data_IF_421979672065
#
_entry.id   IF_421979672065
#
_cell.length_a   1.000
_cell.length_b   1.000
_cell.length_c   1.000
_cell.angle_alpha   90.00
_cell.angle_beta   90.00
_cell.angle_gamma   90.00
#
_symmetry.space_group_name_H-M   'P 1'
#
loop_
_entity.id
_entity.type
_entity.pdbx_description
1 polymer ?
#
# COMPACT_ATOMS: atom_id res chain seq x y z
N UNK A 1 -1.60 13.60 -43.90
CA UNK A 1 -0.27 13.80 -43.34
C UNK A 1 -0.26 11.84 -42.28
N UNK A 2 0.29 11.30 -42.54
CA UNK A 2 0.30 9.85 -41.64
C UNK A 2 1.34 9.67 -40.47
N UNK A 3 0.91 10.29 -39.55
CA UNK A 3 1.83 10.05 -37.98
C UNK A 3 2.24 8.12 -38.12
N UNK A 4 3.40 8.15 -38.23
CA UNK A 4 3.96 6.85 -38.40
C UNK A 4 4.29 6.89 -36.71
N UNK A 5 3.29 5.72 -36.18
CA UNK A 5 3.82 5.24 -34.79
C UNK A 5 5.48 4.67 -35.00
N UNK A 6 6.68 4.68 -34.39
CA UNK A 6 7.51 4.17 -34.29
C UNK A 6 6.88 2.12 -32.63
N UNK A 7 6.84 1.67 -33.93
CA UNK A 7 7.34 0.51 -32.78
C UNK A 7 8.58 -0.42 -33.01
N UNK A 8 9.01 0.19 -31.95
CA UNK A 8 10.37 -0.72 -31.57
C UNK A 8 11.02 -0.63 -30.24
N UNK A 9 9.75 -1.22 -29.29
CA UNK A 9 10.26 -2.02 -28.39
C UNK A 9 11.03 -3.37 -28.15
N UNK A 10 11.94 -3.26 -28.04
CA UNK A 10 13.13 -4.56 -28.26
C UNK A 10 12.22 -5.00 -26.34
N UNK A 11 11.41 -6.24 -27.03
CA UNK A 11 10.80 -7.29 -25.81
C UNK A 11 11.82 -7.86 -25.64
N UNK A 12 12.25 -7.74 -23.90
CA UNK A 12 14.01 -8.26 -22.74
C UNK A 12 12.83 -9.15 -22.90
N UNK A 13 12.97 -10.62 -23.24
CA UNK A 13 12.47 -11.88 -23.04
C UNK A 13 13.05 -12.15 -21.54
N UNK A 14 12.39 -12.20 -20.60
CA UNK A 14 13.26 -12.64 -18.96
C UNK A 14 13.58 -14.48 -19.15
N UNK A 15 14.63 -14.64 -19.36
CA UNK A 15 14.97 -15.98 -19.15
C UNK A 15 14.65 -16.51 -18.26
N UNK A 16 13.83 -17.54 -18.44
CA UNK A 16 14.17 -18.31 -16.80
C UNK A 16 12.09 -18.98 -16.87
N UNK A 17 11.46 -19.88 -15.94
CA UNK A 17 10.35 -20.63 -15.93
C UNK A 17 9.65 -19.66 -15.59
N UNK A 18 7.99 -19.36 -15.60
CA UNK A 18 7.20 -18.88 -14.78
C UNK A 18 7.39 -18.65 -13.60
N UNK A 19 7.87 -19.38 -12.67
CA UNK A 19 8.09 -20.08 -10.84
C UNK A 19 9.51 -19.20 -10.97
N UNK A 20 10.36 -19.45 -11.50
CA UNK A 20 12.07 -18.73 -11.23
C UNK A 20 11.69 -16.92 -11.45
N UNK A 21 11.15 -16.46 -12.83
CA UNK A 21 10.37 -15.37 -12.67
C UNK A 21 9.70 -14.50 -11.79
N UNK A 22 8.75 -15.03 -11.02
CA UNK A 22 7.68 -15.26 -9.96
C UNK A 22 9.20 -14.94 -8.77
N UNK A 23 9.79 -16.14 -8.33
CA UNK A 23 10.67 -16.08 -7.10
C UNK A 23 11.90 -14.80 -7.23
N UNK A 24 11.95 -14.43 -8.00
CA UNK A 24 13.28 -14.01 -8.36
C UNK A 24 12.39 -12.47 -7.73
N UNK A 25 11.17 -11.87 -8.79
CA UNK A 25 10.16 -10.77 -8.17
C UNK A 25 10.67 -10.43 -6.73
N UNK A 26 10.08 -11.97 -6.33
CA UNK A 26 9.61 -11.96 -4.86
C UNK A 26 11.03 -11.65 -3.80
N UNK A 27 12.14 -11.84 -4.29
CA UNK A 27 13.54 -12.21 -3.71
C UNK A 27 13.59 -10.17 -3.76
N UNK A 28 13.60 -9.63 -5.09
CA UNK A 28 13.83 -8.05 -4.92
C UNK A 28 12.79 -7.34 -4.21
N UNK A 29 11.47 -7.78 -4.47
CA UNK A 29 10.50 -7.01 -3.09
C UNK A 29 10.74 -7.56 -2.01
N UNK A 30 11.06 -8.39 -1.27
CA UNK A 30 11.63 -8.84 -0.16
C UNK A 30 12.55 -8.05 0.78
N UNK A 31 13.81 -7.50 -0.55
CA UNK A 31 15.18 -6.88 0.05
C UNK A 31 14.50 -5.36 0.11
N UNK A 32 13.45 -5.17 -1.08
CA UNK A 32 13.52 -3.79 -0.81
C UNK A 32 12.48 -3.39 0.33
N UNK A 33 11.78 -4.02 0.90
CA UNK A 33 10.80 -4.32 1.95
C UNK A 33 11.91 -4.28 3.03
N UNK A 34 12.81 -4.76 3.37
CA UNK A 34 13.77 -5.05 4.91
C UNK A 34 14.62 -3.92 4.53
N UNK A 35 15.09 -3.19 3.02
CA UNK A 35 15.88 -2.12 2.96
C UNK A 35 14.91 -0.61 3.96
N UNK A 36 13.95 -0.95 2.94
CA UNK A 36 12.69 0.41 3.56
C UNK A 36 12.03 0.21 5.11
N UNK A 37 12.37 -0.70 6.21
CA UNK A 37 12.35 -0.95 7.72
C UNK A 37 13.11 0.08 8.17
N UNK A 38 14.33 0.31 7.40
CA UNK A 38 15.48 1.01 8.34
C UNK A 38 15.81 2.68 7.57
N UNK A 39 15.44 2.63 6.21
CA UNK A 39 16.00 3.55 5.18
C UNK A 39 14.76 4.33 4.84
N UNK A 40 14.71 5.28 4.78
CA UNK A 40 14.35 6.46 3.87
C UNK A 40 13.78 6.00 2.15
N UNK A 41 12.73 6.75 1.99
CA UNK A 41 12.27 5.87 0.59
C UNK A 41 13.73 6.29 -0.59
N UNK A 42 14.22 7.60 -0.19
CA UNK A 42 14.65 8.20 -1.26
C UNK A 42 16.08 7.57 -1.36
N UNK A 43 16.42 6.69 0.00
CA UNK A 43 17.98 6.29 0.08
C UNK A 43 17.94 4.82 -0.03
N UNK A 44 16.43 4.09 -0.67
CA UNK A 44 16.69 3.21 -0.93
C UNK A 44 16.65 3.06 -2.68
N UNK A 45 18.12 2.44 -2.91
CA UNK A 45 18.15 2.24 -4.55
C UNK A 45 18.18 0.80 -5.02
N UNK A 46 18.51 0.54 -6.57
CA UNK A 46 18.65 -0.41 -7.12
C UNK A 46 19.79 -0.59 -6.91
N UNK A 47 20.88 0.05 -6.71
CA UNK A 47 22.48 -0.83 -5.81
C UNK A 47 21.98 -1.05 -4.41
N UNK A 48 21.42 -0.54 -4.14
CA UNK A 48 21.42 -1.24 -2.02
C UNK A 48 20.45 -2.10 -2.46
N UNK A 49 19.57 -2.24 -3.34
CA UNK A 49 18.82 -3.90 -3.16
C UNK A 49 19.94 -4.70 -3.76
N UNK A 50 20.85 -4.48 -4.90
CA UNK A 50 21.42 -5.29 -5.87
C UNK A 50 22.41 -5.51 -5.20
N UNK A 51 22.87 -5.61 -3.90
CA UNK A 51 23.48 -5.83 -2.62
C UNK A 51 23.17 -7.18 -1.61
N UNK A 52 22.27 -7.10 -1.57
CA UNK A 52 21.37 -8.02 -0.55
C UNK A 52 20.60 -9.06 -1.38
N UNK A 53 20.62 -9.24 -2.96
CA UNK A 53 20.01 -10.01 -3.65
C UNK A 53 20.98 -11.58 -4.28
N UNK A 54 20.74 -12.45 -4.37
CA UNK A 54 21.57 -13.35 -4.64
C UNK A 54 22.18 -13.76 -6.71
N UNK A 55 21.17 -12.61 -6.92
CA UNK A 55 21.67 -12.27 -8.52
C UNK A 55 22.20 -10.54 -8.44
N UNK A 56 23.13 -10.42 -9.91
CA UNK A 56 23.55 -9.03 -10.35
C UNK A 56 22.40 -8.01 -10.71
N UNK A 57 22.83 -6.84 -9.75
CA UNK A 57 22.05 -5.76 -10.04
C UNK A 57 21.51 -5.60 -11.72
N UNK A 58 22.10 -5.69 -12.77
CA UNK A 58 22.02 -6.20 -14.56
C UNK A 58 20.55 -6.82 -14.17
N UNK A 59 20.55 -7.75 -13.33
CA UNK A 59 19.15 -8.82 -13.27
C UNK A 59 17.85 -8.53 -12.85
N UNK A 60 18.27 -7.27 -11.82
CA UNK A 60 16.93 -6.69 -11.03
C UNK A 60 16.44 -5.67 -12.47
N UNK A 61 16.68 -5.29 -13.51
CA UNK A 61 16.34 -4.61 -14.60
C UNK A 61 15.67 -5.18 -15.60
N UNK A 62 15.84 -6.52 -15.26
CA UNK A 62 15.05 -7.41 -16.41
C UNK A 62 13.69 -7.59 -15.73
N UNK A 63 13.29 -7.17 -14.58
CA UNK A 63 12.18 -7.27 -13.79
C UNK A 63 11.44 -5.59 -13.52
N UNK A 64 12.65 -4.88 -12.88
CA UNK A 64 12.00 -3.28 -12.73
C UNK A 64 12.89 -2.78 -13.56
N UNK A 65 12.29 -1.57 -14.09
CA UNK A 65 12.81 -0.16 -14.60
C UNK A 65 13.35 1.03 -13.99
N UNK A 66 12.54 0.67 -12.75
CA UNK A 66 13.17 2.06 -11.77
C UNK A 66 12.51 1.31 -9.94
N UNK A 67 13.09 2.06 -9.39
CA UNK A 67 12.96 1.75 -7.62
C UNK A 67 11.27 1.83 -7.63
N UNK A 68 10.88 2.80 -8.33
CA UNK A 68 9.56 3.26 -8.01
C UNK A 68 8.64 2.22 -8.56
N UNK A 69 9.03 1.59 -9.82
CA UNK A 69 8.07 -0.16 -9.94
C UNK A 69 8.25 -1.25 -8.61
N UNK A 70 9.39 -1.09 -7.79
CA UNK A 70 9.52 -1.98 -7.14
C UNK A 70 8.90 -1.69 -5.98
N UNK A 71 8.81 -0.51 -4.91
CA UNK A 71 7.29 0.04 -4.64
C UNK A 71 6.02 -0.02 -4.95
N UNK A 72 6.15 0.53 -6.34
CA UNK A 72 4.19 -0.59 -6.84
C UNK A 72 4.14 -1.71 -6.92
N UNK A 73 5.45 -2.57 -6.80
CA UNK A 73 5.42 -3.96 -6.19
C UNK A 73 5.08 -4.45 -4.86
N UNK A 74 5.49 -3.92 -4.03
CA UNK A 74 5.20 -3.66 -2.71
C UNK A 74 3.72 -3.41 -2.35
N UNK A 75 3.67 -2.07 -2.95
CA UNK A 75 1.92 -1.48 -3.10
C UNK A 75 1.17 -2.73 -3.49
N UNK A 76 1.03 -3.44 -4.60
CA UNK A 76 0.55 -4.00 -5.12
C UNK A 76 0.48 -5.46 -3.73
N UNK A 77 1.40 -6.37 -3.43
CA UNK A 77 1.68 -6.76 -2.56
C UNK A 77 0.72 -6.92 -1.17
N UNK A 78 0.56 -6.00 -1.08
CA UNK A 78 -0.21 -5.06 0.40
C UNK A 78 -1.26 -5.12 0.42
N UNK A 79 -1.84 -4.16 -0.60
CA UNK A 79 -3.31 -4.20 -0.98
C UNK A 79 -3.82 -5.81 -1.42
N UNK A 80 -3.14 -7.08 -1.87
CA UNK A 80 -3.52 -8.08 -2.36
C UNK A 80 -4.41 -8.81 -1.10
N UNK A 81 -2.80 -9.02 0.11
CA UNK A 81 -2.98 -9.16 1.32
C UNK A 81 -4.24 -8.57 2.12
N UNK A 82 -4.37 -7.14 2.19
CA UNK A 82 -5.87 -6.65 2.65
C UNK A 82 -6.81 -7.04 2.52
N UNK A 83 -7.02 -7.16 0.82
CA UNK A 83 -8.01 -7.69 0.40
C UNK A 83 -8.70 -8.67 0.72
N UNK A 84 -7.31 -9.87 0.83
CA UNK A 84 -7.47 -11.16 1.27
C UNK A 84 -8.22 -11.17 2.75
N UNK A 85 -7.99 -10.44 3.63
CA UNK A 85 -8.46 -10.32 5.04
C UNK A 85 -9.62 -9.60 5.10
N UNK A 86 -9.85 -8.96 4.46
CA UNK A 86 -11.17 -8.16 4.40
C UNK A 86 -12.31 -9.15 3.40
N UNK A 87 -11.79 -9.57 2.63
CA UNK A 87 -13.08 -10.94 2.17
C UNK A 87 -13.16 -11.87 3.31
N UNK A 88 -12.18 -12.25 3.79
CA UNK A 88 -12.02 -13.14 5.15
C UNK A 88 -13.43 -13.15 6.34
N UNK A 89 -13.35 -11.34 6.48
CA UNK A 89 -13.80 -10.27 7.36
C UNK A 89 -15.41 -10.32 7.37
N UNK A 90 -15.47 -10.79 5.54
CA UNK A 90 -16.98 -10.42 5.12
C UNK A 90 -17.90 -11.66 5.44
N UNK A 91 -17.44 -12.69 5.93
CA UNK A 91 -18.11 -14.12 6.52
C UNK A 91 -18.84 -13.42 7.76
N UNK A 92 -17.99 -12.90 8.86
CA UNK A 92 -18.51 -12.51 10.44
C UNK A 92 -19.00 -11.38 10.60
N UNK A 93 -19.12 -10.19 9.37
CA UNK A 93 -19.90 -9.16 9.29
C UNK A 93 -20.95 -8.91 10.15
N UNK A 94 -22.33 -9.76 9.53
CA UNK A 94 -23.73 -9.75 9.51
C UNK A 94 -23.50 -9.32 11.21
N UNK A 95 -22.58 -9.85 12.48
CA UNK A 95 -23.21 -10.02 13.49
C UNK A 95 -22.59 -9.13 14.43
N UNK A 96 -21.42 -8.09 13.88
CA UNK A 96 -20.61 -7.51 14.15
C UNK A 96 -21.48 -6.22 14.43
N UNK A 97 -21.12 -5.79 15.82
CA UNK A 97 -21.53 -4.24 16.30
C UNK A 97 -20.73 -3.60 15.73
N UNK A 98 -20.70 -2.32 15.94
CA UNK A 98 -20.09 -1.10 15.52
C UNK A 98 -18.68 -1.07 15.83
N UNK A 99 -18.56 -1.22 16.93
CA UNK A 99 -17.25 -1.09 17.58
C UNK A 99 -16.66 -2.76 17.24
N UNK A 100 -17.00 -3.62 17.02
CA UNK A 100 -16.77 -5.12 16.74
C UNK A 100 -15.70 -4.71 15.50
N UNK A 101 -17.02 -4.19 14.25
CA UNK A 101 -16.00 -3.91 12.90
C UNK A 101 -14.94 -2.53 12.57
N UNK A 102 -14.82 -1.74 14.10
CA UNK A 102 -14.01 -0.71 13.62
C UNK A 102 -12.55 -1.69 14.36
N UNK A 103 -12.59 -2.54 15.35
CA UNK A 103 -11.53 -3.20 16.00
C UNK A 103 -11.48 -4.09 15.06
N UNK A 104 -11.98 -5.03 14.28
CA UNK A 104 -11.41 -6.01 13.62
C UNK A 104 -10.86 -5.26 12.38
N UNK A 105 -11.39 -4.05 11.49
CA UNK A 105 -10.82 -3.37 10.45
C UNK A 105 -9.15 -2.48 10.97
N UNK A 106 -9.33 -2.11 12.02
CA UNK A 106 -8.16 -1.21 13.18
C UNK A 106 -7.12 -1.97 13.15
N UNK A 107 -7.36 -3.56 14.14
CA UNK A 107 -6.51 -4.45 13.63
C UNK A 107 -5.69 -5.02 12.36
N UNK A 108 -6.42 -5.11 11.34
CA UNK A 108 -5.83 -5.56 10.46
C UNK A 108 -4.72 -4.41 9.61
N UNK A 109 -5.24 -3.62 9.59
CA UNK A 109 -4.20 -1.99 9.07
C UNK A 109 -2.93 -2.30 10.45
N UNK A 110 -3.16 -2.07 11.31
CA UNK A 110 -2.18 -2.63 12.93
C UNK A 110 -1.04 -3.01 12.33
N UNK A 111 -1.34 -4.56 11.65
CA UNK A 111 -0.73 -5.48 10.58
C UNK A 111 0.28 -5.14 9.73
N UNK A 112 -0.30 -4.06 9.00
CA UNK A 112 -0.05 -3.30 7.40
C UNK A 112 0.90 -2.49 7.90
N UNK A 113 1.58 -2.22 8.66
CA UNK A 113 2.33 -0.57 8.89
C UNK A 113 3.35 -0.37 7.77
N UNK A 114 3.56 -1.03 6.79
CA UNK A 114 4.20 -0.91 5.49
C UNK A 114 3.46 -0.50 4.69
N UNK A 115 2.49 -0.54 4.68
CA UNK A 115 0.64 -0.47 3.43
C UNK A 115 1.38 1.18 3.95
N UNK A 116 0.48 1.45 5.59
CA UNK A 116 0.75 2.89 5.85
C UNK A 116 1.67 3.93 5.59
N UNK A 117 3.03 2.65 5.70
CA UNK A 117 4.08 3.90 5.42
C UNK A 117 4.70 4.25 3.88
N UNK A 118 3.83 3.26 2.97
CA UNK A 118 3.99 3.45 1.45
C UNK A 118 3.02 4.74 1.25
N UNK A 119 1.72 4.41 2.25
CA UNK A 119 0.49 5.56 1.73
C UNK A 119 1.34 6.90 2.17
N UNK A 120 2.40 6.89 3.01
CA UNK A 120 2.68 8.29 3.46
C UNK A 120 3.60 9.14 2.27
N UNK A 121 4.41 8.05 1.23
CA UNK A 121 5.25 8.51 0.59
C UNK A 121 4.26 9.60 -0.35
N UNK A 122 4.90 10.02 -1.37
CA UNK A 122 4.70 11.03 -2.59
C UNK A 122 4.11 9.77 -3.78
N UNK A 123 3.04 9.62 -3.82
CA UNK A 123 2.19 8.43 -4.87
C UNK A 123 2.65 8.98 -6.56
N UNK A 124 2.28 9.89 -6.10
CA UNK A 124 2.71 10.13 -7.91
C UNK A 124 4.28 10.48 -8.66
N UNK A 125 5.20 10.92 -7.59
CA UNK A 125 6.45 9.92 -7.96
C UNK A 125 6.30 8.71 -8.57
N UNK A 126 6.40 8.07 -7.72
CA UNK A 126 5.74 6.73 -7.94
C UNK A 126 5.22 6.49 -9.01
N UNK A 127 4.07 6.75 -9.57
CA UNK A 127 3.02 6.55 -10.57
C UNK A 127 3.94 7.50 -11.82
N UNK A 128 4.73 8.58 -12.08
CA UNK A 128 5.26 9.05 -13.33
C UNK A 128 6.38 8.55 -13.91
N UNK A 129 7.32 7.45 -12.68
CA UNK A 129 8.10 7.02 -12.87
C UNK A 129 8.67 5.55 -12.99
N UNK A 130 7.26 5.17 -13.25
CA UNK A 130 6.63 3.65 -13.99
C UNK A 130 6.07 3.27 -15.15
N UNK A 131 6.61 2.16 -15.71
CA UNK A 131 6.01 1.71 -17.06
C UNK A 131 4.14 1.36 -16.60
N UNK A 132 3.70 1.67 -17.85
CA UNK A 132 2.33 1.87 -17.70
C UNK A 132 1.59 0.37 -17.11
N UNK A 133 2.15 -0.77 -17.32
CA UNK A 133 1.73 -2.21 -16.91
C UNK A 133 1.90 -2.21 -15.63
N UNK A 134 3.16 -1.55 -14.93
CA UNK A 134 3.12 -1.69 -13.47
C UNK A 134 1.94 -0.82 -12.63
N UNK A 135 1.36 0.37 -13.61
CA UNK A 135 0.90 1.01 -12.82
C UNK A 135 -0.60 0.57 -12.81
N UNK A 136 -1.12 -0.01 -14.39
CA UNK A 136 -2.28 -0.56 -14.23
C UNK A 136 -2.28 -1.97 -12.97
N UNK A 137 -1.15 -2.78 -12.95
CA UNK A 137 -1.60 -3.90 -11.86
C UNK A 137 -1.54 -3.25 -10.78
N UNK A 138 -0.76 -1.65 -10.12
CA UNK A 138 -0.57 -1.84 -8.79
C UNK A 138 -2.19 -1.28 -8.75
N UNK A 139 -2.69 -0.15 -9.54
CA UNK A 139 -4.28 0.11 -9.77
C UNK A 139 -5.38 -1.06 -9.56
N UNK A 140 -5.04 -2.28 -10.00
CA UNK A 140 -5.80 -3.51 -10.26
C UNK A 140 -5.89 -4.10 -8.98
N UNK A 141 -4.75 -4.24 -8.07
CA UNK A 141 -4.51 -4.53 -6.48
C UNK A 141 -5.40 -3.57 -5.62
N UNK A 142 -5.21 -2.43 -5.82
CA UNK A 142 -6.22 -1.00 -5.19
C UNK A 142 -7.71 -0.97 -5.00
N UNK A 143 -7.82 -1.18 -6.67
CA UNK A 143 -9.01 -1.52 -6.86
C UNK A 143 -9.97 -2.58 -6.34
N UNK A 144 -9.31 -3.82 -6.00
CA UNK A 144 -9.76 -4.87 -5.53
C UNK A 144 -10.07 -4.44 -3.91
N UNK A 145 -9.14 -3.92 -3.30
CA UNK A 145 -9.55 -3.63 -2.12
C UNK A 145 -10.57 -2.28 -1.83
N UNK A 146 -10.54 -1.72 -2.39
CA UNK A 146 -11.40 -0.92 -2.46
C UNK A 146 -13.56 -1.93 -2.75
N UNK A 147 -13.35 -2.76 -3.56
CA UNK A 147 -14.60 -3.40 -3.57
C UNK A 147 -14.63 -4.34 -2.48
N UNK A 148 -13.56 -5.14 -1.89
CA UNK A 148 -13.60 -5.51 -0.96
C UNK A 148 -13.80 -5.23 0.47
N UNK A 149 -13.75 -3.55 0.87
CA UNK A 149 -13.70 -2.85 1.77
C UNK A 149 -15.35 -2.64 1.69
N UNK A 150 -16.15 -1.98 0.36
CA UNK A 150 -17.28 -1.98 0.05
C UNK A 150 -18.47 -3.11 0.63
N UNK A 151 -17.54 -4.16 -0.35
CA UNK A 151 -18.47 -5.40 0.25
C UNK A 151 -18.60 -5.97 2.02
N UNK A 152 -17.31 -5.80 2.82
CA UNK A 152 -17.73 -5.56 4.06
C UNK A 152 -18.39 -4.73 4.42
N UNK A 153 -18.55 -3.55 4.35
CA UNK A 153 -19.32 -2.59 4.81
C UNK A 153 -20.95 -2.63 4.51
N UNK A 154 -21.09 -3.59 3.53
CA UNK A 154 -22.81 -4.07 2.66
C UNK A 154 -22.57 -4.87 3.65
N UNK A 155 -21.81 -5.78 4.13
CA UNK A 155 -22.11 -7.63 4.94
C UNK A 155 -22.80 -6.51 5.98
N UNK A 156 -22.01 -5.75 6.61
CA UNK A 156 -22.32 -4.99 8.01
C UNK A 156 -23.12 -4.59 7.97
N UNK A 157 -23.90 -3.72 7.17
CA UNK A 157 -25.08 -2.72 7.27
C UNK A 157 -25.48 -3.16 5.62
N UNK A 158 -26.39 -3.76 5.74
CA UNK A 158 -27.15 -4.41 4.39
C UNK A 158 -28.27 -3.22 3.86
N UNK A 159 -28.72 -2.50 4.54
CA UNK A 159 -29.57 -1.40 4.44
C UNK A 159 -29.02 0.06 3.77
N UNK A 160 -27.31 -0.32 3.81
CA UNK A 160 -27.26 1.41 3.23
C UNK A 160 -27.33 1.34 1.96
N UNK A 161 -27.33 2.36 1.06
CA UNK A 161 -27.53 2.21 0.00
C UNK A 161 -25.66 2.15 -0.98
N UNK A 162 -25.62 2.00 -2.16
CA UNK A 162 -24.12 2.02 -2.95
C UNK A 162 -23.46 3.43 -2.24
N UNK A 163 -24.14 4.26 -2.84
CA UNK A 163 -23.61 5.68 -2.33
C UNK A 163 -23.37 5.87 -0.86
N UNK A 164 -24.05 5.78 -0.11
CA UNK A 164 -23.39 5.79 1.38
C UNK A 164 -21.96 4.81 1.51
N UNK A 165 -22.25 3.49 1.01
CA UNK A 165 -20.73 2.56 0.94
C UNK A 165 -19.75 3.42 0.28
N UNK A 166 -19.93 3.86 -0.98
CA UNK A 166 -19.18 4.44 -1.72
C UNK A 166 -18.77 5.74 -0.78
N UNK A 167 -19.67 7.05 -0.24
CA UNK A 167 -18.88 7.54 0.11
C UNK A 167 -18.13 7.52 1.76
N UNK A 168 -18.23 6.00 2.24
CA UNK A 168 -17.66 5.62 3.46
C UNK A 168 -16.15 5.46 3.03
N UNK A 169 -16.21 4.33 1.90
CA UNK A 169 -15.00 3.98 0.89
C UNK A 169 -13.63 5.27 0.57
N UNK A 170 -14.39 6.46 -0.02
CA UNK A 170 -13.96 7.43 -0.65
C UNK A 170 -13.62 8.19 0.76
N UNK A 171 -13.82 8.04 2.02
CA UNK A 171 -13.78 9.50 2.98
C UNK A 171 -12.60 8.59 3.84
N UNK A 172 -12.78 7.26 4.04
CA UNK A 172 -11.65 6.16 4.52
C UNK A 172 -10.38 5.86 3.85
N UNK A 173 -10.22 6.09 2.80
CA UNK A 173 -9.06 5.52 2.24
C UNK A 173 -8.20 7.02 2.08
N UNK A 174 -8.61 7.41 1.69
CA UNK A 174 -7.86 9.03 1.50
C UNK A 174 -7.50 9.32 3.52
N UNK A 175 -8.27 9.07 4.33
CA UNK A 175 -7.86 9.12 5.67
C UNK A 175 -6.41 8.43 6.23
N UNK A 176 -5.98 7.37 5.49
CA UNK A 176 -4.97 6.22 5.42
C UNK A 176 -3.71 6.98 5.44
N UNK A 177 -3.80 7.58 4.08
CA UNK A 177 -2.46 8.33 4.57
C UNK A 177 -1.87 9.19 4.65
N UNK A 178 -2.84 9.17 5.90
CA UNK A 178 -2.30 10.47 7.09
C UNK A 178 -1.71 9.54 8.20
N UNK A 179 -2.42 8.43 8.26
CA UNK A 179 -2.17 7.44 9.72
C UNK A 179 -0.64 7.70 9.99
N UNK A 180 0.17 6.60 9.46
CA UNK A 180 1.44 6.63 9.45
C UNK A 180 2.27 7.75 9.77
N UNK A 181 2.32 9.07 9.20
CA UNK A 181 2.81 9.92 10.10
C UNK A 181 2.44 10.58 11.36
N UNK A 182 1.39 10.21 11.93
CA UNK A 182 0.51 10.59 12.83
C UNK A 182 0.78 9.33 14.21
N UNK A 183 0.99 8.43 13.97
CA UNK A 183 1.60 7.59 14.53
C UNK A 183 2.91 6.92 14.91
N UNK A 184 3.94 7.75 13.94
CA UNK A 184 4.82 7.06 14.00
C UNK A 184 5.95 8.79 13.41
N UNK A 185 5.96 9.93 14.48
CA UNK A 185 6.43 11.30 14.51
C UNK A 185 8.13 10.87 14.63
N UNK A 186 8.78 11.52 13.76
CA UNK A 186 10.44 11.24 13.51
C UNK A 186 10.88 11.79 14.84
N UNK A 187 12.02 12.06 15.13
CA UNK A 187 12.70 12.49 16.39
C UNK A 187 12.91 14.19 16.49
N UNK A 188 12.67 14.55 14.94
CA UNK A 188 13.15 16.22 14.63
C UNK A 188 11.67 16.74 14.56
N UNK A 189 10.54 15.57 14.28
CA UNK A 189 9.14 16.37 14.70
C UNK A 189 9.13 16.53 16.39
N UNK A 190 9.19 15.66 17.01
CA UNK A 190 9.02 15.26 18.35
C UNK A 190 9.72 17.22 18.95
N UNK A 191 11.20 17.06 18.59
CA UNK A 191 11.90 18.29 19.36
C UNK A 191 11.34 19.07 18.49
N UNK A 192 11.02 19.16 17.81
CA UNK A 192 10.60 20.72 17.44
C UNK A 192 8.89 21.46 17.84
N UNK A 193 8.13 20.00 18.36
CA UNK A 193 7.04 20.42 18.72
C UNK A 193 7.40 20.26 20.44
N UNK A 194 7.75 20.06 21.01
CA UNK A 194 7.94 20.17 21.98
C UNK A 194 8.92 21.39 22.57
N UNK A 195 9.89 22.01 21.55
CA UNK A 195 10.28 23.47 21.50
C UNK A 195 9.39 24.42 21.56
N UNK A 196 8.10 24.64 21.43
CA UNK A 196 7.09 25.29 21.01
C UNK A 196 5.62 25.03 22.06
N UNK A 197 6.08 24.11 23.13
CA UNK A 197 5.09 23.01 24.22
C UNK A 197 3.69 22.83 23.25
N UNK A 198 3.81 22.24 21.90
CA UNK A 198 2.70 21.88 21.01
C UNK A 198 2.50 20.05 21.69
N UNK A 199 1.23 19.92 22.32
CA UNK A 199 1.49 18.67 23.16
C UNK A 199 1.01 17.60 21.79
N UNK A 200 1.29 16.11 21.85
CA UNK A 200 1.41 15.60 20.39
C UNK A 200 1.20 14.29 21.16
N UNK A 201 -0.31 13.70 21.48
CA UNK A 201 -0.72 12.25 22.07
C UNK A 201 0.28 11.40 21.35
N UNK A 202 0.65 10.56 21.78
CA UNK A 202 0.82 9.11 21.06
C UNK A 202 -0.28 8.31 21.21
N UNK A 203 -0.81 8.10 20.27
CA UNK A 203 -1.61 7.33 19.40
C UNK A 203 -0.87 6.01 18.35
N UNK A 204 -1.60 4.82 18.39
CA UNK A 204 -1.13 3.46 17.60
C UNK A 204 -1.79 3.67 16.58
N UNK A 205 -2.03 3.37 15.53
CA UNK A 205 -2.47 3.04 13.96
C UNK A 205 -3.94 2.18 14.75
N UNK A 206 -3.88 1.40 15.31
CA UNK A 206 -4.86 1.21 15.77
C UNK A 206 -5.68 1.83 16.34
N UNK A 207 -5.53 2.97 17.30
CA UNK A 207 -6.46 3.80 17.95
C UNK A 207 -7.11 5.29 16.76
N UNK A 208 -6.04 5.44 16.16
CA UNK A 208 -6.20 6.14 15.05
C UNK A 208 -6.80 5.69 13.86
N UNK A 209 -7.33 4.83 13.58
CA UNK A 209 -7.80 4.02 12.70
C UNK A 209 -9.33 3.81 13.08
N UNK A 210 -9.25 3.33 14.14
CA UNK A 210 -10.58 2.26 15.29
C UNK A 210 -11.72 4.14 15.20
N UNK A 211 -10.72 5.16 16.03
CA UNK A 211 -11.57 6.57 16.37
C UNK A 211 -12.12 6.87 15.19
N UNK A 212 -11.41 6.71 14.03
CA UNK A 212 -11.76 7.48 12.72
C UNK A 212 -12.99 6.74 12.05
N UNK A 213 -12.75 5.31 12.48
CA UNK A 213 -14.34 4.16 11.86
C UNK A 213 -15.22 4.32 13.24
N UNK A 214 -15.24 4.64 13.92
CA UNK A 214 -16.67 5.14 14.96
C UNK A 214 -16.89 6.11 14.72
N UNK A 215 -16.62 7.40 13.80
CA UNK A 215 -17.53 8.42 13.28
C UNK A 215 -17.88 8.31 12.09
N UNK A 216 -17.06 7.86 11.26
CA UNK A 216 -17.49 7.27 9.42
C UNK A 216 -18.78 6.19 9.57
N UNK A 217 -18.29 5.03 10.51
CA UNK A 217 -19.56 4.09 10.63
C UNK A 217 -21.12 4.46 10.91
N UNK A 218 -21.87 4.14 10.25
CA UNK A 218 -23.48 4.51 10.35
C UNK A 218 -23.46 4.12 11.95
#
# INVERSE_FOLDING_TARGET
MSARFKEGRVMIMIKGTPELIGERREEILNVCERLYQTMHFKDVTIKEIGKETTFSRPTIYNYFESKEEIFLGLFEREYLSWTAELEEMCEEAAGLSREGLAEKIAGSLEKRGLLLKLLAVNLYDMEENSRMERLVSFKAAYGKSREALAGLIHAAYPNLTEAEIWSFVFTFLPYLHGVYPYAFATEKQIEAMDQIHLAHPEMTIRELVKNALLRLLP
#
